data_IF_747267072383
#
_entry.id   IF_747267072383
#
_cell.length_a   1.000
_cell.length_b   1.000
_cell.length_c   1.000
_cell.angle_alpha   90.00
_cell.angle_beta   90.00
_cell.angle_gamma   90.00
#
_symmetry.space_group_name_H-M   'P 1'
#
loop_
_entity.id
_entity.type
_entity.pdbx_description
1 polymer ?
#
# COMPACT_ATOMS: atom_id res chain seq x y z
N UNK A 1 2.47 -14.15 14.52
CA UNK A 1 1.48 -13.91 15.84
C UNK A 1 1.30 -12.83 16.64
N UNK A 2 2.16 -11.51 16.47
CA UNK A 2 1.86 -10.47 16.86
C UNK A 2 0.83 -9.65 16.50
N UNK A 3 0.89 -9.42 14.93
CA UNK A 3 -0.19 -8.86 13.93
C UNK A 3 -1.80 -9.22 14.63
N UNK A 4 -2.18 -10.47 14.79
CA UNK A 4 -3.55 -10.44 14.72
C UNK A 4 -3.93 -10.13 16.32
N UNK A 5 -3.20 -9.94 17.19
CA UNK A 5 -3.66 -9.35 18.83
C UNK A 5 -4.19 -8.36 18.92
N UNK A 6 -3.24 -7.47 17.78
CA UNK A 6 -4.40 -5.58 17.71
C UNK A 6 -5.08 -5.70 16.95
N UNK A 7 -5.17 -6.15 15.68
CA UNK A 7 -6.58 -5.91 14.69
C UNK A 7 -7.84 -6.72 15.42
N UNK A 8 -7.74 -7.83 15.55
CA UNK A 8 -8.64 -8.66 16.22
C UNK A 8 -9.67 -8.16 17.29
N UNK A 9 -9.49 -7.38 18.56
CA UNK A 9 -9.70 -6.41 19.49
C UNK A 9 -9.89 -5.42 18.68
N UNK A 10 -9.17 -4.31 18.13
CA UNK A 10 -9.68 -3.42 17.11
C UNK A 10 -11.31 -3.32 16.64
N UNK A 11 -10.79 -4.26 15.55
CA UNK A 11 -12.23 -4.84 15.43
C UNK A 11 -13.61 -4.76 16.08
N UNK A 12 -13.23 -5.82 17.18
CA UNK A 12 -14.19 -6.29 18.12
C UNK A 12 -14.66 -4.57 18.90
N UNK A 13 -13.76 -3.96 19.24
CA UNK A 13 -13.80 -2.75 20.04
C UNK A 13 -15.06 -1.78 19.03
N UNK A 14 -14.33 -1.59 17.50
CA UNK A 14 -14.98 -0.63 16.78
C UNK A 14 -16.86 -1.05 16.57
N UNK A 15 -16.65 -3.13 16.55
CA UNK A 15 -18.09 -3.58 16.54
C UNK A 15 -18.81 -3.00 17.68
N UNK A 16 -18.42 -3.12 19.04
CA UNK A 16 -18.84 -3.63 20.24
C UNK A 16 -18.52 -2.44 20.99
N UNK A 17 -19.30 -1.15 21.16
CA UNK A 17 -19.71 -0.45 22.07
C UNK A 17 -20.49 -0.14 22.83
N UNK A 18 -20.20 -0.42 24.29
CA UNK A 18 -21.44 -0.28 25.19
C UNK A 18 -22.11 0.92 25.45
N UNK A 19 -23.65 1.49 25.24
CA UNK A 19 -23.89 2.04 25.75
C UNK A 19 -24.17 2.91 27.29
N UNK A 20 -24.40 4.51 27.49
CA UNK A 20 -24.15 4.52 28.95
C UNK A 20 -25.16 3.65 29.27
N UNK A 21 -26.11 2.79 29.37
CA UNK A 21 -27.13 2.14 29.95
C UNK A 21 -26.78 0.19 29.76
N UNK A 22 -25.42 0.17 29.38
CA UNK A 22 -25.12 -1.39 28.79
C UNK A 22 -25.69 -2.34 27.92
N UNK A 23 -25.80 -1.68 27.23
CA UNK A 23 -26.91 -2.32 25.94
C UNK A 23 -25.28 -2.15 24.64
N UNK A 24 -25.26 -3.50 24.18
CA UNK A 24 -24.30 -3.49 23.29
C UNK A 24 -24.76 -3.03 21.85
N UNK A 25 -24.37 -1.81 21.49
CA UNK A 25 -24.86 -1.12 20.07
C UNK A 25 -24.09 -1.41 19.53
N UNK A 26 -23.90 -2.60 17.92
CA UNK A 26 -23.16 -2.81 17.15
C UNK A 26 -23.19 -1.40 16.11
N UNK A 27 -22.14 -0.68 16.14
CA UNK A 27 -21.98 0.57 15.08
C UNK A 27 -21.45 0.11 13.50
N UNK A 28 -22.31 -0.21 13.20
CA UNK A 28 -22.26 -0.65 11.43
C UNK A 28 -21.27 0.11 10.91
N UNK A 29 -19.73 0.42 10.83
CA UNK A 29 -19.26 1.45 9.96
C UNK A 29 -19.36 0.96 8.27
N UNK A 30 -19.78 1.92 7.50
CA UNK A 30 -19.64 1.74 6.15
C UNK A 30 -17.82 1.67 5.05
N UNK A 31 -18.06 0.57 4.98
CA UNK A 31 -16.24 -0.07 3.79
C UNK A 31 -15.20 1.82 4.24
N UNK A 32 -15.98 2.76 3.24
CA UNK A 32 -15.16 3.72 2.66
C UNK A 32 -14.73 4.63 4.50
N UNK A 33 -15.45 4.18 5.69
CA UNK A 33 -14.91 4.65 6.43
C UNK A 33 -13.45 4.25 6.72
N UNK A 34 -13.50 2.64 7.12
CA UNK A 34 -12.14 2.04 7.34
C UNK A 34 -11.25 2.50 6.27
N UNK A 35 -11.15 2.52 4.87
CA UNK A 35 -10.52 2.99 4.06
C UNK A 35 -9.57 4.39 3.92
N UNK A 36 -10.47 5.26 4.75
CA UNK A 36 -9.99 6.83 5.07
C UNK A 36 -9.43 6.38 6.08
N UNK A 37 -9.76 5.68 7.22
CA UNK A 37 -8.93 5.66 8.52
C UNK A 37 -7.37 4.76 8.23
N UNK A 38 -7.34 3.69 7.14
CA UNK A 38 -5.96 3.15 7.15
C UNK A 38 -5.43 4.20 6.48
N UNK A 39 -6.30 4.98 5.51
CA UNK A 39 -5.26 6.18 4.46
C UNK A 39 -4.76 7.12 5.43
N UNK A 40 -5.39 7.83 6.64
CA UNK A 40 -4.85 8.64 7.44
C UNK A 40 -3.70 7.89 8.10
N UNK A 41 -4.07 6.98 8.97
CA UNK A 41 -3.00 6.41 9.69
C UNK A 41 -1.97 5.99 8.84
N UNK A 42 -1.53 5.54 7.69
CA UNK A 42 -0.50 5.54 7.00
C UNK A 42 0.57 6.70 6.60
N UNK A 43 -0.51 7.99 6.43
CA UNK A 43 -0.36 9.36 5.32
C UNK A 43 0.36 9.94 6.81
N UNK A 44 0.31 9.67 8.34
CA UNK A 44 0.41 10.24 9.44
C UNK A 44 2.14 9.94 9.59
N UNK A 45 2.11 8.73 9.47
CA UNK A 45 3.37 8.12 9.29
C UNK A 45 4.31 8.20 8.92
N UNK A 46 3.62 8.70 7.15
CA UNK A 46 4.70 8.91 5.88
C UNK A 46 5.91 9.63 5.94
N UNK A 47 6.18 11.30 6.90
CA UNK A 47 6.93 12.06 6.97
C UNK A 47 8.66 11.64 8.12
N UNK A 48 8.02 10.65 8.75
CA UNK A 48 8.45 10.05 10.24
C UNK A 48 9.83 9.24 10.41
N UNK A 49 9.26 8.34 9.29
CA UNK A 49 10.21 6.66 8.81
C UNK A 49 10.46 6.87 7.14
N UNK A 50 11.57 5.90 7.13
CA UNK A 50 12.04 5.62 5.92
C UNK A 50 12.95 4.93 5.77
N UNK A 51 13.18 4.02 4.83
CA UNK A 51 14.82 3.43 4.44
C UNK A 51 15.73 3.95 4.40
N UNK A 52 16.72 4.91 5.05
CA UNK A 52 17.67 5.43 4.25
C UNK A 52 18.37 4.66 3.01
N UNK A 53 19.17 3.44 3.17
CA UNK A 53 19.48 2.28 2.33
C UNK A 53 18.83 2.78 0.80
N UNK A 54 17.54 1.88 0.86
CA UNK A 54 16.75 1.73 -0.45
C UNK A 54 17.21 3.13 -1.27
N UNK A 55 16.10 4.06 0.01
CA UNK A 55 16.15 5.31 -0.92
C UNK A 55 17.29 5.99 -1.80
N UNK A 56 18.69 5.73 -0.90
CA UNK A 56 19.74 5.80 -1.72
C UNK A 56 20.12 5.62 -3.00
N UNK A 57 20.17 4.19 -2.48
CA UNK A 57 20.52 3.19 -4.20
C UNK A 57 19.36 3.76 -5.10
N UNK A 58 17.97 3.89 -4.76
CA UNK A 58 16.91 4.24 -5.98
C UNK A 58 16.88 5.65 -6.39
N UNK A 59 17.75 6.64 -5.57
CA UNK A 59 17.78 7.79 -6.12
C UNK A 59 19.47 8.37 -7.28
N UNK A 60 19.99 7.19 -7.03
CA UNK A 60 21.53 6.93 -7.27
C UNK A 60 21.25 6.32 -9.11
N UNK A 61 20.78 5.53 -9.27
CA UNK A 61 19.83 4.61 -10.44
C UNK A 61 19.29 5.56 -10.91
N UNK A 62 18.35 6.69 -10.28
CA UNK A 62 17.80 7.85 -11.17
C UNK A 62 18.89 8.67 -11.38
N UNK A 63 19.85 9.59 -11.10
CA UNK A 63 20.54 10.14 -11.10
C UNK A 63 21.19 9.68 -12.09
N UNK A 64 21.98 8.70 -12.24
CA UNK A 64 22.66 7.63 -13.54
C UNK A 64 21.71 8.07 -14.90
N UNK A 65 21.00 7.41 -14.54
CA UNK A 65 19.70 7.84 -15.10
C UNK A 65 19.26 8.96 -16.23
N UNK A 66 19.25 10.28 -15.17
CA UNK A 66 18.75 11.23 -15.85
C UNK A 66 20.09 12.16 -16.54
N UNK A 67 21.77 11.19 -16.36
CA UNK A 67 22.76 12.10 -16.96
C UNK A 67 22.36 11.28 -18.04
N UNK A 68 21.86 10.26 -19.24
CA UNK A 68 22.19 9.65 -19.87
C UNK A 68 22.35 8.12 -19.62
N UNK A 69 22.82 7.81 -18.82
CA UNK A 69 23.93 6.63 -18.30
C UNK A 69 22.35 5.44 -17.76
N UNK A 70 22.50 4.47 -18.21
CA UNK A 70 21.95 3.22 -17.82
C UNK A 70 22.35 2.61 -17.01
N UNK A 71 21.53 2.68 -15.95
CA UNK A 71 22.08 1.93 -14.45
C UNK A 71 21.82 0.63 -14.42
N UNK A 72 21.41 -0.33 -15.01
CA UNK A 72 21.42 -1.25 -15.46
C UNK A 72 22.48 -2.06 -15.88
N UNK A 73 22.59 -1.49 -17.23
CA UNK A 73 24.18 -1.34 -17.73
C UNK A 73 25.29 -1.56 -16.62
N UNK A 74 25.40 -0.13 -15.80
CA UNK A 74 25.97 0.05 -15.36
C UNK A 74 26.47 -0.67 -13.99
N UNK A 75 25.56 -1.09 -13.37
CA UNK A 75 25.55 -2.25 -12.04
C UNK A 75 25.92 -3.60 -12.81
N UNK A 76 25.77 -4.31 -13.70
CA UNK A 76 26.33 -4.85 -14.31
C UNK A 76 27.83 -5.06 -14.76
N UNK A 77 28.33 -4.09 -15.61
CA UNK A 77 29.79 -3.97 -15.50
C UNK A 77 30.10 -3.69 -14.31
N UNK A 78 29.44 -2.92 -12.78
CA UNK A 78 30.67 -2.38 -12.33
C UNK A 78 30.94 -3.49 -11.03
N UNK A 79 29.96 -4.90 -11.14
CA UNK A 79 29.70 -5.96 -10.09
C UNK A 79 28.28 -5.36 -9.66
N UNK A 80 28.15 -4.35 -9.18
CA UNK A 80 26.98 -3.86 -7.78
C UNK A 80 25.85 -4.17 -7.97
N UNK A 81 25.14 -5.70 -8.79
CA UNK A 81 23.84 -6.23 -9.01
C UNK A 81 22.92 -5.33 -7.87
N UNK A 82 23.03 -5.87 -6.74
CA UNK A 82 22.38 -5.19 -5.85
C UNK A 82 21.87 -4.02 -5.32
N UNK A 83 22.38 -2.91 -6.51
CA UNK A 83 22.19 -1.50 -6.39
C UNK A 83 20.81 -1.04 -7.10
N UNK A 84 20.00 -1.72 -8.02
CA UNK A 84 19.36 -1.86 -8.58
C UNK A 84 18.30 -2.91 -9.36
N UNK A 85 18.14 -3.97 -8.70
CA UNK A 85 17.32 -5.11 -8.94
C UNK A 85 15.54 -4.66 -9.26
N UNK A 86 15.36 -4.03 -9.82
CA UNK A 86 14.34 -3.42 -9.83
C UNK A 86 13.80 -3.32 -11.23
N UNK A 87 12.09 -3.43 -11.72
CA UNK A 87 11.77 -3.66 -13.83
C UNK A 87 11.78 -1.69 -14.02
N UNK A 88 12.29 -1.53 -14.83
CA UNK A 88 12.25 -0.16 -15.44
C UNK A 88 10.98 0.95 -15.12
N UNK A 89 10.03 0.07 -14.61
CA UNK A 89 9.10 1.21 -14.14
C UNK A 89 9.53 2.07 -12.86
N UNK A 90 10.00 1.04 -12.12
CA UNK A 90 10.59 1.81 -11.00
C UNK A 90 10.99 3.31 -11.36
N UNK A 91 12.19 2.91 -12.02
CA UNK A 91 13.09 3.75 -12.30
C UNK A 91 12.29 5.13 -12.75
N UNK A 92 11.70 5.18 -13.25
CA UNK A 92 10.48 6.48 -13.97
C UNK A 92 10.38 7.20 -12.96
N UNK A 93 9.20 6.07 -12.21
CA UNK A 93 8.90 6.36 -10.75
C UNK A 93 9.77 7.56 -10.01
N UNK A 94 11.23 6.93 -9.71
CA UNK A 94 12.62 7.43 -9.11
C UNK A 94 12.67 8.76 -9.93
N UNK A 95 12.58 8.88 -10.89
CA UNK A 95 13.14 9.84 -11.12
C UNK A 95 12.20 11.33 -11.22
N UNK A 96 11.13 10.76 -11.69
CA UNK A 96 10.48 12.07 -10.84
C UNK A 96 10.31 12.27 -9.50
N UNK A 97 10.64 11.31 -8.46
CA UNK A 97 10.88 11.30 -7.09
C UNK A 97 11.97 12.35 -6.88
N UNK A 98 12.82 11.91 -7.64
CA UNK A 98 14.60 12.94 -7.66
C UNK A 98 14.00 14.33 -7.91
N UNK A 99 13.17 14.70 -8.69
CA UNK A 99 12.43 16.16 -9.26
C UNK A 99 11.69 16.81 -8.41
N UNK A 100 11.00 15.82 -7.71
CA UNK A 100 10.31 16.84 -6.48
C UNK A 100 11.47 16.73 -4.92
N UNK A 101 12.56 15.20 -4.80
CA UNK A 101 13.33 15.80 -3.90
C UNK A 101 14.46 17.16 -4.10
N UNK A 102 14.31 17.60 -5.07
CA UNK A 102 15.35 18.67 -5.52
C UNK A 102 14.33 20.08 -5.68
N UNK A 103 13.11 19.81 -5.84
CA UNK A 103 12.30 21.18 -6.06
C UNK A 103 11.81 21.13 -4.61
N UNK A 104 11.50 20.33 -3.57
CA UNK A 104 10.81 20.32 -2.35
C UNK A 104 11.19 19.54 -1.21
N UNK A 105 12.80 19.46 -1.25
CA UNK A 105 13.18 18.38 -0.20
C UNK A 105 12.68 17.37 0.18
N UNK A 106 13.06 17.00 1.16
CA UNK A 106 13.29 15.46 1.45
C UNK A 106 11.52 15.16 1.86
N UNK A 107 11.31 15.83 3.14
CA UNK A 107 10.19 15.87 3.69
C UNK A 107 9.06 15.75 2.43
N UNK A 108 8.72 16.67 1.51
CA UNK A 108 7.78 16.23 0.63
C UNK A 108 8.21 15.34 -0.38
N UNK A 109 9.27 15.12 -0.33
CA UNK A 109 9.61 13.56 -1.50
C UNK A 109 8.95 12.39 -0.81
N UNK A 110 9.32 12.41 0.64
CA UNK A 110 8.97 11.12 1.32
C UNK A 110 6.75 10.89 0.98
N UNK A 111 6.02 12.05 1.60
CA UNK A 111 5.48 12.36 1.51
C UNK A 111 4.26 11.78 0.13
N UNK A 112 5.08 12.48 -0.97
CA UNK A 112 4.53 11.98 -2.07
C UNK A 112 5.00 10.93 -2.57
N UNK A 113 6.07 10.12 -2.26
CA UNK A 113 6.42 8.93 -2.77
C UNK A 113 5.62 7.88 -1.70
N UNK A 114 5.33 8.15 -0.71
CA UNK A 114 4.24 7.22 -0.09
C UNK A 114 2.75 7.41 0.09
N UNK A 115 2.56 8.64 0.00
CA UNK A 115 1.17 8.96 -0.83
C UNK A 115 0.63 7.45 -2.09
N UNK A 116 1.53 7.42 -2.84
CA UNK A 116 1.20 6.77 -4.41
C UNK A 116 1.27 5.37 -3.37
N UNK A 117 1.45 5.28 -2.68
CA UNK A 117 2.07 3.36 -1.72
C UNK A 117 0.55 3.21 -1.40
N UNK A 118 0.20 4.41 -0.42
CA UNK A 118 -0.73 4.13 0.39
C UNK A 118 -2.10 4.49 -0.13
N UNK A 119 -2.18 5.03 -0.87
CA UNK A 119 -3.49 5.12 -2.42
C UNK A 119 -2.99 3.63 -3.19
N UNK A 120 -2.35 2.98 -3.24
CA UNK A 120 -2.15 1.72 -3.69
C UNK A 120 -2.60 0.50 -2.95
N UNK A 121 -2.77 1.01 -1.38
CA UNK A 121 -2.76 -0.53 -0.54
C UNK A 121 -4.74 0.11 -0.35
N UNK A 122 -4.78 1.02 -0.14
CA UNK A 122 -6.28 1.55 -0.01
C UNK A 122 -7.34 0.93 -0.91
N UNK A 123 -6.74 1.36 -2.42
CA UNK A 123 -7.63 0.71 -3.78
C UNK A 123 -7.32 -0.86 -3.66
N UNK A 124 -6.25 -1.20 -3.81
CA UNK A 124 -6.16 -2.63 -3.61
C UNK A 124 -7.10 -2.99 -2.33
N UNK A 125 -7.26 -2.59 -0.91
CA UNK A 125 -8.81 -3.08 -0.04
C UNK A 125 -9.93 -3.03 -0.82
N UNK A 126 -10.14 -1.83 -1.66
CA UNK A 126 -11.05 -2.04 -2.14
C UNK A 126 -11.36 -2.71 -3.36
N UNK A 127 -10.60 -3.39 -3.84
CA UNK A 127 -10.98 -4.22 -4.72
C UNK A 127 -10.95 -5.81 -4.54
N UNK A 128 -10.28 -5.73 -3.06
CA UNK A 128 -10.51 -6.96 -2.46
C UNK A 128 -12.18 -7.20 -1.54
N UNK A 129 -12.79 -6.12 -1.42
CA UNK A 129 -13.83 -5.90 -1.20
C UNK A 129 -15.08 -6.39 -2.44
N UNK A 130 -14.77 -5.82 -3.15
CA UNK A 130 -15.70 -5.69 -4.59
C UNK A 130 -15.80 -7.22 -4.80
N UNK A 131 -14.33 -7.92 -4.74
CA UNK A 131 -14.22 -9.42 -5.67
C UNK A 131 -14.74 -10.20 -4.49
N UNK A 132 -14.86 -9.88 -2.99
CA UNK A 132 -15.15 -11.28 -1.98
C UNK A 132 -17.05 -10.74 -2.21
N UNK A 133 -17.93 -9.45 -2.36
CA UNK A 133 -18.97 -8.84 -2.53
C UNK A 133 -19.45 -9.55 -3.46
N UNK A 134 -18.10 -9.50 -5.11
CA UNK A 134 -18.91 -10.19 -6.16
C UNK A 134 -19.47 -11.92 -6.40
N UNK A 135 -18.44 -12.15 -5.85
CA UNK A 135 -18.32 -14.04 -5.65
C UNK A 135 -18.87 -14.98 -4.34
N UNK A 136 -19.40 -13.68 -3.88
CA UNK A 136 -19.94 -14.61 -2.15
C UNK A 136 -21.20 -13.74 -1.76
N UNK A 137 -21.49 -12.69 -2.51
CA UNK A 137 -22.66 -11.57 -1.66
C UNK A 137 -22.43 -12.04 -0.30
N UNK A 138 -21.50 -11.89 0.22
CA UNK A 138 -21.28 -11.95 1.73
C UNK A 138 -20.60 -10.57 1.93
N UNK A 139 -21.81 -9.09 2.75
CA UNK A 139 -20.89 -7.87 2.67
C UNK A 139 -20.22 -8.13 4.32
N UNK A 140 -20.15 -8.86 5.20
CA UNK A 140 -19.73 -9.20 6.57
C UNK A 140 -18.23 -9.89 6.38
N UNK A 141 -18.10 -10.52 5.27
CA UNK A 141 -16.64 -11.10 4.88
C UNK A 141 -15.81 -10.51 4.17
N UNK A 142 -16.79 -9.85 3.41
CA UNK A 142 -15.72 -8.63 2.43
C UNK A 142 -15.21 -7.79 3.30
N UNK A 143 -15.92 -7.10 4.65
CA UNK A 143 -15.32 -6.28 5.01
C UNK A 143 -14.40 -6.59 6.12
N UNK A 144 -14.74 -7.65 6.68
CA UNK A 144 -13.36 -8.64 7.38
C UNK A 144 -12.08 -8.80 6.70
N UNK A 145 -12.33 -8.97 5.42
CA UNK A 145 -11.16 -9.59 5.09
C UNK A 145 -10.41 -8.24 4.46
N UNK A 146 -11.29 -6.90 4.14
CA UNK A 146 -10.96 -5.92 3.01
C UNK A 146 -10.13 -5.09 4.69
N UNK A 147 -10.70 -5.31 6.01
CA UNK A 147 -9.86 -4.57 7.36
C UNK A 147 -8.95 -5.14 7.34
N UNK A 148 -9.03 -6.76 7.76
CA UNK A 148 -7.43 -7.10 7.98
C UNK A 148 -6.42 -7.34 7.11
N UNK A 149 -6.52 -6.68 5.78
CA UNK A 149 -5.60 -6.67 4.65
C UNK A 149 -5.21 -4.93 4.77
N UNK A 150 -5.87 -4.42 5.04
CA UNK A 150 -5.80 -2.69 5.08
C UNK A 150 -5.45 -2.66 6.87
N UNK A 151 -5.85 -3.01 7.66
CA UNK A 151 -4.49 -2.57 8.78
C UNK A 151 -3.79 -4.12 9.38
N UNK A 152 -2.86 -4.70 8.20
CA UNK A 152 -2.32 -5.39 8.61
C UNK A 152 -1.04 -5.04 8.60
N UNK A 153 -0.38 -4.49 9.90
CA UNK A 153 0.46 -4.55 10.54
C UNK A 153 1.88 -4.51 9.48
N UNK A 154 2.29 -5.66 8.82
CA UNK A 154 3.19 -5.89 8.06
C UNK A 154 2.81 -5.16 6.89
N UNK A 155 1.87 -4.73 5.90
CA UNK A 155 1.63 -3.73 4.96
C UNK A 155 1.82 -2.32 5.55
N UNK A 156 1.44 -1.75 6.68
CA UNK A 156 1.44 -0.44 7.45
C UNK A 156 3.07 -0.52 7.15
N UNK A 157 3.98 -1.21 8.25
CA UNK A 157 5.24 -1.57 8.17
C UNK A 157 5.73 -1.11 6.40
N UNK A 158 5.83 -2.23 5.78
CA UNK A 158 6.60 -1.97 4.46
C UNK A 158 6.20 -0.32 3.70
N UNK A 159 4.92 0.12 4.07
CA UNK A 159 4.48 1.05 3.01
C UNK A 159 4.71 2.67 4.02
N UNK A 160 4.71 2.73 5.31
CA UNK A 160 4.90 3.86 5.80
C UNK A 160 5.92 4.10 6.85
N UNK A 161 6.75 2.87 7.04
CA UNK A 161 7.87 2.68 7.89
C UNK A 161 8.74 2.80 6.72
N UNK A 162 8.80 2.19 6.45
CA UNK A 162 10.02 1.63 5.22
C UNK A 162 10.07 2.20 3.84
N UNK A 163 8.94 2.57 3.36
CA UNK A 163 8.36 2.69 1.80
C UNK A 163 8.78 2.06 0.92
N UNK A 164 8.65 0.51 0.96
CA UNK A 164 9.20 -0.27 -0.26
C UNK A 164 7.87 -0.21 -1.34
N UNK A 165 8.09 -0.67 -2.32
CA UNK A 165 7.33 -0.38 -3.80
C UNK A 165 6.20 -1.70 -3.43
N UNK A 166 6.04 -2.89 -2.99
CA UNK A 166 5.38 -3.86 -2.85
C UNK A 166 3.88 -3.79 -3.10
N UNK A 167 3.70 -2.19 -1.98
CA UNK A 167 1.35 -1.90 -2.79
C UNK A 167 1.14 -1.79 -3.78
N UNK A 168 2.08 -1.54 -4.73
CA UNK A 168 1.93 -1.42 -5.79
C UNK A 168 1.95 -2.79 -6.85
N UNK A 169 3.03 -3.29 -6.50
CA UNK A 169 2.81 -4.71 -7.20
C UNK A 169 1.80 -5.62 -7.15
N UNK A 170 1.08 -5.29 -4.84
CA UNK A 170 -0.25 -5.65 -5.09
C UNK A 170 -1.68 -5.45 -5.45
N UNK A 171 -1.56 -3.63 -5.63
CA UNK A 171 -2.36 -3.35 -6.28
C UNK A 171 -2.75 -3.73 -7.95
N UNK A 172 -1.86 -4.04 -8.56
CA UNK A 172 -1.77 -4.73 -9.79
C UNK A 172 -2.35 -6.00 -10.21
N UNK A 173 -1.65 -7.13 -9.04
CA UNK A 173 -2.09 -8.32 -8.89
C UNK A 173 -3.21 -8.34 -8.14
N UNK A 174 -3.66 -7.72 -7.07
CA UNK A 174 -5.37 -7.21 -6.83
C UNK A 174 -6.40 -7.23 -7.92
N UNK A 175 -5.73 -6.11 -9.10
CA UNK A 175 -6.75 -5.68 -10.06
C UNK A 175 -6.73 -6.90 -10.93
N UNK A 176 -5.46 -7.32 -11.54
CA UNK A 176 -5.65 -8.38 -12.40
C UNK A 176 -6.29 -9.59 -12.64
N UNK A 177 -5.94 -9.88 -11.06
CA UNK A 177 -7.22 -11.19 -10.39
C UNK A 177 -8.73 -10.38 -10.19
N UNK A 178 -8.79 -9.31 -9.66
CA UNK A 178 -10.42 -9.13 -9.70
C UNK A 178 -11.12 -9.36 -11.21
N UNK A 179 -10.29 -8.57 -12.68
CA UNK A 179 -10.71 -8.78 -13.28
C UNK A 179 -10.73 -9.54 -14.03
N UNK A 180 -10.13 -10.81 -13.74
CA UNK A 180 -9.90 -11.66 -14.50
C UNK A 180 -10.68 -12.67 -13.83
N UNK A 181 -11.62 -12.93 -12.65
CA UNK A 181 -11.99 -13.48 -11.79
C UNK A 181 -13.52 -12.99 -12.09
N UNK A 182 -13.93 -11.61 -12.10
CA UNK A 182 -15.21 -11.24 -11.79
C UNK A 182 -15.70 -11.00 -13.30
N UNK A 183 -15.08 -10.99 -14.16
CA UNK A 183 -15.91 -10.88 -15.54
C UNK A 183 -16.05 -11.83 -16.45
N UNK A 184 -14.66 -13.12 -15.72
CA UNK A 184 -15.39 -14.09 -16.39
C UNK A 184 -16.63 -14.88 -16.14
N UNK A 185 -17.04 -14.58 -14.30
CA UNK A 185 -18.01 -15.17 -13.34
C UNK A 185 -19.27 -14.36 -14.56
N UNK A 186 -19.67 -13.06 -14.99
CA UNK A 186 -20.60 -12.55 -15.32
C UNK A 186 -20.72 -12.57 -16.48
N UNK A 187 -19.79 -13.79 -17.35
CA UNK A 187 -20.01 -14.08 -19.26
C UNK A 187 -20.42 -15.84 -18.61
N UNK A 188 -20.50 -16.14 -17.94
CA UNK A 188 -20.96 -17.75 -17.46
C UNK A 188 -22.32 -17.49 -16.81
N UNK A 189 -22.63 -16.54 -16.13
CA UNK A 189 -24.06 -16.63 -15.47
C UNK A 189 -25.16 -15.88 -16.70
#
# INVERSE_FOLDING_TARGET
MLALGFVLPFLSFMENSKNGQGKEVTIKLPIKTYLVIAFLTQMFLAPFFYDTFNFQHWLYAADLFAQGINPYRFCYESGIFDMFPYPSMFLYLMLIGREVLQAFGQRLFLVFFKLLLTVSNVVAGYFIYKMIVALKGDLNLAKKATCLFIFNPLLIFVTSVQGEFDPLVILFTVLATYFFVVKKERVLS
#
